data_IF_234524033551
#
_entry.id   IF_234524033551
#
_cell.length_a   1.000
_cell.length_b   1.000
_cell.length_c   1.000
_cell.angle_alpha   90.00
_cell.angle_beta   90.00
_cell.angle_gamma   90.00
#
_symmetry.space_group_name_H-M   'P 1'
#
loop_
_entity.id
_entity.type
_entity.pdbx_description
1 polymer ?
#
# COMPACT_ATOMS: atom_id res chain seq x y z
N UNK A 1 18.67 15.41 26.58
CA UNK A 1 18.50 13.90 26.66
C UNK A 1 17.54 13.39 27.62
N UNK A 2 16.20 13.02 27.20
CA UNK A 2 15.09 12.73 27.72
C UNK A 2 15.49 11.47 28.32
N UNK A 3 14.52 11.24 29.83
CA UNK A 3 14.68 10.53 30.88
C UNK A 3 13.69 9.14 29.57
N UNK A 4 14.41 7.79 29.96
CA UNK A 4 14.60 6.82 28.88
C UNK A 4 13.26 6.34 29.60
N UNK A 5 12.38 5.78 29.36
CA UNK A 5 11.04 5.52 29.99
C UNK A 5 11.05 3.67 29.62
N UNK A 6 11.52 3.17 31.00
CA UNK A 6 11.85 1.97 31.25
C UNK A 6 10.59 1.56 31.17
N UNK A 7 9.62 1.45 31.54
CA UNK A 7 8.40 0.70 31.14
C UNK A 7 7.91 0.40 29.74
N UNK A 8 8.13 1.15 28.99
CA UNK A 8 8.27 1.21 27.43
C UNK A 8 9.07 0.36 27.50
N UNK A 9 10.46 0.71 27.82
CA UNK A 9 11.43 -0.48 27.39
C UNK A 9 11.15 -1.81 27.32
N UNK A 10 10.88 -2.15 28.72
CA UNK A 10 10.01 -3.82 29.46
C UNK A 10 9.23 -4.16 28.17
N UNK A 11 8.20 -3.47 28.04
CA UNK A 11 7.36 -4.05 27.53
C UNK A 11 7.66 -4.04 26.21
N UNK A 12 8.43 -3.35 25.09
CA UNK A 12 8.79 -3.83 24.04
C UNK A 12 9.92 -4.88 24.25
N UNK A 13 10.80 -5.19 24.96
CA UNK A 13 11.25 -6.46 25.52
C UNK A 13 10.46 -7.85 25.37
N UNK A 14 9.13 -7.70 26.17
CA UNK A 14 8.53 -8.64 26.03
C UNK A 14 7.78 -9.26 25.04
N UNK A 15 7.28 -7.86 24.03
CA UNK A 15 7.03 -7.88 22.91
C UNK A 15 8.09 -8.35 22.06
N UNK A 16 9.00 -8.19 21.42
CA UNK A 16 10.37 -9.47 21.21
C UNK A 16 10.74 -10.38 21.74
N UNK A 17 10.41 -10.67 22.80
CA UNK A 17 10.40 -12.44 23.60
C UNK A 17 8.81 -12.95 22.91
N UNK A 18 8.36 -12.72 22.69
CA UNK A 18 6.79 -13.67 21.65
C UNK A 18 6.86 -13.71 20.33
N UNK A 19 7.40 -12.47 19.64
CA UNK A 19 8.15 -12.63 18.34
C UNK A 19 8.80 -13.61 18.59
N UNK A 20 10.38 -13.97 18.54
CA UNK A 20 10.91 -14.69 18.77
C UNK A 20 9.88 -15.91 18.87
N UNK A 21 9.63 -16.27 20.12
CA UNK A 21 8.43 -17.30 20.97
C UNK A 21 7.89 -18.26 19.76
N UNK A 22 7.19 -17.49 18.42
CA UNK A 22 6.22 -17.55 17.82
C UNK A 22 6.58 -18.85 16.80
N UNK A 23 5.81 -19.79 16.40
CA UNK A 23 5.59 -20.75 15.90
C UNK A 23 5.02 -20.68 14.67
N UNK A 24 4.58 -19.40 14.26
CA UNK A 24 3.93 -19.43 12.37
C UNK A 24 4.51 -18.32 11.74
N UNK A 25 5.61 -17.78 12.54
CA UNK A 25 6.44 -17.28 11.58
C UNK A 25 8.16 -17.45 11.23
N UNK A 26 8.45 -16.81 10.10
CA UNK A 26 9.40 -17.39 9.30
C UNK A 26 10.66 -16.70 10.24
N UNK A 27 11.82 -17.03 10.06
CA UNK A 27 13.20 -16.26 10.48
C UNK A 27 13.25 -14.68 9.95
N UNK A 28 13.11 -14.96 8.77
CA UNK A 28 13.01 -13.16 8.39
C UNK A 28 11.84 -12.34 9.14
N UNK A 29 10.40 -13.18 8.35
CA UNK A 29 9.35 -12.22 9.45
C UNK A 29 10.02 -11.74 11.05
N UNK A 30 10.03 -12.47 11.43
CA UNK A 30 10.67 -12.81 13.27
C UNK A 30 11.75 -11.48 13.29
N UNK A 31 12.85 -11.23 12.36
CA UNK A 31 14.03 -10.43 12.36
C UNK A 31 13.25 -9.02 11.79
N UNK A 32 12.64 -8.92 10.92
CA UNK A 32 11.65 -7.86 10.42
C UNK A 32 10.67 -7.41 11.65
N UNK A 33 10.16 -8.34 12.23
CA UNK A 33 8.98 -7.93 13.40
C UNK A 33 9.68 -7.18 14.58
N UNK A 34 11.07 -7.64 14.72
CA UNK A 34 11.67 -7.00 16.07
C UNK A 34 12.38 -5.68 15.35
N UNK A 35 12.58 -5.83 14.14
CA UNK A 35 12.84 -4.43 13.33
C UNK A 35 11.98 -3.41 13.90
N UNK A 36 10.58 -3.39 13.85
CA UNK A 36 9.64 -2.66 13.87
C UNK A 36 9.72 -2.62 14.86
N UNK A 37 9.43 -3.28 15.74
CA UNK A 37 9.25 -3.24 17.66
C UNK A 37 10.81 -2.00 17.96
N UNK A 38 11.81 -2.11 17.03
CA UNK A 38 13.03 -1.51 17.42
C UNK A 38 12.27 0.35 17.34
N UNK A 39 12.56 0.42 16.03
CA UNK A 39 11.96 1.63 15.22
C UNK A 39 10.37 2.24 15.92
N UNK A 40 10.27 1.38 16.89
CA UNK A 40 8.49 2.16 17.51
C UNK A 40 9.10 3.13 18.78
N UNK A 41 10.04 2.42 18.99
CA UNK A 41 11.45 3.11 20.49
C UNK A 41 11.32 4.42 20.00
N UNK A 42 11.70 4.62 18.73
CA UNK A 42 12.24 6.15 18.65
C UNK A 42 10.43 6.94 18.58
N UNK A 43 10.69 8.25 19.38
CA UNK A 43 9.56 9.04 19.11
C UNK A 43 9.26 10.25 18.15
N UNK A 44 8.36 10.49 17.80
CA UNK A 44 8.12 11.80 16.71
C UNK A 44 8.10 12.80 17.94
N UNK A 45 8.34 13.94 17.91
CA UNK A 45 9.12 15.22 18.62
C UNK A 45 7.31 15.45 19.24
N UNK A 46 6.54 15.77 17.97
CA UNK A 46 5.35 16.27 18.94
C UNK A 46 3.96 15.49 18.08
N UNK A 47 3.79 14.14 19.46
CA UNK A 47 3.04 13.47 18.71
C UNK A 47 2.04 13.59 19.42
N UNK A 48 0.11 13.92 18.42
CA UNK A 48 -0.65 15.08 19.01
C UNK A 48 -1.16 14.09 20.62
N UNK A 49 -2.12 15.53 20.73
CA UNK A 49 -2.56 15.18 22.58
C UNK A 49 -3.69 14.04 22.21
N UNK A 50 -3.79 13.01 22.89
CA UNK A 50 -5.03 11.90 22.71
C UNK A 50 -4.97 10.77 21.93
N UNK A 51 -4.01 10.92 20.93
CA UNK A 51 -3.12 9.61 20.25
C UNK A 51 -3.39 8.45 20.97
N UNK A 52 -2.32 8.18 22.31
CA UNK A 52 -2.52 7.13 22.95
C UNK A 52 -3.70 6.45 23.77
N UNK A 53 -4.66 7.29 23.86
CA UNK A 53 -6.39 7.02 24.22
C UNK A 53 -6.67 6.54 23.02
N UNK A 54 -6.49 7.16 21.56
CA UNK A 54 -7.28 6.34 20.37
C UNK A 54 -6.57 5.11 19.59
N UNK A 55 -5.03 4.97 19.78
CA UNK A 55 -4.59 4.07 19.55
C UNK A 55 -3.87 2.33 19.98
N UNK A 56 -3.42 3.21 21.40
CA UNK A 56 -3.06 1.81 22.31
C UNK A 56 -3.83 1.22 22.97
N UNK A 57 -5.69 1.25 22.45
CA UNK A 57 -6.18 0.17 22.90
C UNK A 57 -6.35 -1.13 22.37
N UNK A 58 -7.10 -1.85 23.23
CA UNK A 58 -7.22 -3.14 22.41
C UNK A 58 -8.01 -2.92 20.92
N UNK A 59 -8.31 -4.22 20.06
CA UNK A 59 -8.54 -3.61 19.07
C UNK A 59 -9.87 -3.49 18.66
N UNK A 60 -10.77 -3.63 19.77
CA UNK A 60 -12.17 -3.59 19.79
C UNK A 60 -12.75 -2.53 20.40
N UNK A 61 -11.88 -1.54 20.87
CA UNK A 61 -11.87 0.07 21.38
C UNK A 61 -11.07 0.61 20.77
N UNK A 62 -9.70 0.33 19.79
CA UNK A 62 -8.91 1.53 19.43
C UNK A 62 -9.91 2.15 18.13
N UNK A 63 -9.58 2.92 17.56
CA UNK A 63 -10.27 4.57 16.77
C UNK A 63 -9.18 4.40 15.78
N UNK A 64 -8.01 4.76 15.71
CA UNK A 64 -6.94 5.00 14.63
C UNK A 64 -6.04 3.85 14.81
N UNK A 65 -5.73 3.29 13.37
CA UNK A 65 -4.96 1.98 13.20
C UNK A 65 -3.92 2.51 12.39
N UNK A 66 -2.51 1.97 12.36
CA UNK A 66 -1.51 2.52 11.84
C UNK A 66 -0.62 1.09 11.11
N UNK A 67 -1.32 0.50 11.17
CA UNK A 67 -0.79 -0.81 10.58
C UNK A 67 0.59 -1.64 10.80
N UNK A 68 0.92 -1.21 12.71
CA UNK A 68 2.15 -1.37 12.97
C UNK A 68 3.33 -0.82 11.96
N UNK A 69 3.19 0.42 11.62
CA UNK A 69 4.27 1.28 10.87
C UNK A 69 5.18 1.86 12.55
N UNK A 70 4.54 2.08 13.11
CA UNK A 70 5.60 2.94 14.72
C UNK A 70 5.20 4.32 14.18
N UNK A 71 6.11 4.77 15.25
CA UNK A 71 5.76 5.92 15.57
C UNK A 71 6.79 7.11 14.47
N UNK A 72 7.99 6.61 14.33
CA UNK A 72 8.92 7.44 13.51
C UNK A 72 9.32 6.89 12.38
N UNK A 73 8.60 6.14 11.51
CA UNK A 73 9.09 5.38 10.54
C UNK A 73 10.21 6.24 9.56
N UNK A 74 11.51 5.58 9.94
CA UNK A 74 12.23 5.58 9.02
C UNK A 74 12.46 5.92 7.12
N UNK A 75 11.66 5.44 6.30
CA UNK A 75 11.45 5.16 5.23
C UNK A 75 9.47 4.89 5.22
N UNK A 76 9.35 5.19 3.58
CA UNK A 76 7.47 5.26 3.66
C UNK A 76 7.15 3.88 3.54
N UNK A 77 5.81 3.87 3.62
CA UNK A 77 5.00 2.38 3.56
C UNK A 77 5.40 1.94 2.47
N UNK A 78 4.92 2.70 1.14
CA UNK A 78 5.15 2.51 -0.41
C UNK A 78 5.88 3.05 -0.79
N UNK A 79 6.55 2.68 -1.76
CA UNK A 79 7.90 3.37 -3.00
C UNK A 79 7.45 2.63 -3.67
N UNK A 80 7.20 2.95 -5.06
CA UNK A 80 6.73 2.81 -6.30
C UNK A 80 8.23 3.37 -7.39
N UNK A 81 8.79 2.61 -7.45
CA UNK A 81 10.49 2.83 -8.46
C UNK A 81 9.76 2.90 -9.82
N UNK A 82 10.28 4.06 -10.94
CA UNK A 82 10.19 3.90 -12.24
C UNK A 82 11.04 2.34 -12.78
N UNK A 83 10.85 1.44 -12.63
CA UNK A 83 11.01 0.10 -13.16
C UNK A 83 11.45 0.27 -14.75
N UNK A 84 10.41 1.79 -15.52
CA UNK A 84 11.33 1.35 -16.89
C UNK A 84 12.36 2.44 -17.21
N UNK A 85 12.27 3.20 -16.06
CA UNK A 85 13.61 4.05 -16.10
C UNK A 85 15.00 3.08 -15.86
N UNK A 86 14.89 1.82 -15.02
CA UNK A 86 15.52 1.32 -14.03
C UNK A 86 16.49 0.21 -15.66
N UNK A 87 15.07 -0.61 -16.21
CA UNK A 87 15.19 -1.44 -17.33
C UNK A 87 16.44 -0.96 -18.51
N UNK A 88 16.27 0.61 -18.57
CA UNK A 88 16.65 1.57 -19.93
C UNK A 88 17.83 1.67 -19.43
N UNK A 89 17.78 2.08 -18.29
CA UNK A 89 19.70 2.66 -17.87
C UNK A 89 20.10 2.01 -16.86
N UNK A 90 19.62 1.19 -16.36
CA UNK A 90 20.48 0.15 -15.60
C UNK A 90 20.65 1.00 -13.99
N UNK A 91 21.35 0.11 -13.68
CA UNK A 91 21.43 0.96 -11.89
C UNK A 91 23.18 1.12 -11.74
N UNK A 92 24.03 2.24 -11.36
CA UNK A 92 25.64 2.64 -10.51
C UNK A 92 25.12 1.75 -9.37
N UNK A 93 24.59 2.00 -8.57
CA UNK A 93 24.64 1.90 -7.31
C UNK A 93 24.22 0.16 -7.07
N UNK A 94 23.81 -0.52 -8.01
CA UNK A 94 23.17 -1.73 -8.00
C UNK A 94 24.49 -2.71 -9.11
N UNK A 95 25.40 -2.09 -9.58
CA UNK A 95 26.42 -2.32 -10.90
C UNK A 95 25.55 -3.13 -11.86
N UNK A 96 24.42 -2.43 -12.37
CA UNK A 96 23.64 -3.57 -12.88
C UNK A 96 23.89 -2.65 -14.45
N UNK A 97 23.82 -2.86 -15.38
CA UNK A 97 24.13 -2.42 -16.90
C UNK A 97 21.99 -2.30 -17.12
N UNK A 98 21.74 -2.11 -18.40
CA UNK A 98 20.22 -2.54 -18.97
C UNK A 98 20.39 -3.33 -19.30
N UNK A 99 19.08 -4.38 -19.53
CA UNK A 99 19.50 -5.84 -19.73
C UNK A 99 19.32 -5.80 -21.03
N UNK A 100 19.81 -6.80 -21.64
CA UNK A 100 20.03 -7.16 -23.03
C UNK A 100 18.95 -8.28 -23.65
N UNK A 101 18.05 -8.90 -22.37
CA UNK A 101 17.70 -10.17 -22.87
C UNK A 101 17.17 -10.60 -21.50
N UNK A 102 15.65 -11.36 -21.96
CA UNK A 102 15.03 -11.73 -20.62
C UNK A 102 16.00 -12.20 -19.80
N UNK A 103 16.84 -13.19 -19.81
CA UNK A 103 17.42 -13.42 -18.56
C UNK A 103 18.18 -12.33 -17.58
N UNK A 104 18.77 -11.42 -18.24
CA UNK A 104 19.23 -10.44 -17.55
C UNK A 104 18.03 -9.49 -16.93
N UNK A 105 17.37 -9.36 -18.13
CA UNK A 105 16.11 -8.59 -17.21
C UNK A 105 15.21 -9.44 -15.57
N UNK A 106 14.90 -10.69 -15.95
CA UNK A 106 14.41 -11.23 -14.95
C UNK A 106 15.07 -11.24 -13.80
N UNK A 107 16.29 -11.02 -13.64
CA UNK A 107 17.48 -11.32 -13.06
C UNK A 107 17.88 -9.92 -12.16
N UNK A 108 17.44 -9.06 -12.87
CA UNK A 108 18.17 -7.87 -12.26
C UNK A 108 16.81 -6.96 -12.10
N UNK A 109 15.66 -7.31 -12.36
CA UNK A 109 13.82 -7.04 -11.36
C UNK A 109 14.29 -7.77 -10.12
N UNK A 110 14.95 -9.15 -10.62
CA UNK A 110 14.67 -9.60 -8.95
C UNK A 110 15.62 -8.89 -8.13
N UNK A 111 17.02 -8.31 -8.56
CA UNK A 111 18.14 -7.96 -7.57
C UNK A 111 17.51 -6.68 -6.74
N UNK A 112 16.63 -5.79 -7.82
CA UNK A 112 16.13 -4.22 -7.76
C UNK A 112 15.37 -4.47 -6.37
N UNK A 113 14.35 -5.89 -6.16
CA UNK A 113 13.47 -5.33 -5.99
C UNK A 113 14.05 -5.96 -4.31
N UNK A 114 14.98 -6.62 -4.16
CA UNK A 114 15.50 -6.61 -2.75
C UNK A 114 16.43 -5.62 -2.02
N UNK A 115 16.15 -4.39 -2.87
CA UNK A 115 16.80 -2.99 -2.60
C UNK A 115 15.53 -2.25 -2.68
N UNK A 116 14.76 -2.37 -2.31
CA UNK A 116 12.99 -1.01 -2.27
C UNK A 116 12.90 -1.20 -0.99
N UNK A 117 13.21 -0.52 -0.19
CA UNK A 117 13.19 -0.25 1.11
C UNK A 117 11.90 0.45 1.85
N UNK A 118 10.68 -0.55 1.87
CA UNK A 118 9.67 0.11 2.57
C UNK A 118 9.31 -0.74 3.58
N UNK A 119 8.54 0.13 4.37
CA UNK A 119 7.83 -0.21 5.91
C UNK A 119 8.19 -1.80 5.62
N UNK A 120 7.33 -2.11 5.33
CA UNK A 120 6.88 -3.53 4.87
C UNK A 120 7.75 -4.33 4.27
N UNK A 121 9.33 -3.99 3.98
CA UNK A 121 10.63 -4.76 4.31
C UNK A 121 10.45 -5.23 2.28
N UNK A 122 9.24 -4.85 1.93
CA UNK A 122 9.30 -5.64 0.35
C UNK A 122 8.88 -4.41 -0.45
N UNK A 123 9.10 -4.69 -1.70
CA UNK A 123 8.42 -3.74 -2.72
C UNK A 123 6.97 -4.10 -2.96
N UNK A 124 6.35 -3.36 -2.74
CA UNK A 124 4.34 -2.90 -2.70
C UNK A 124 4.36 -3.57 -4.12
N UNK A 125 5.11 -2.78 -4.90
CA UNK A 125 4.91 -2.55 -6.29
C UNK A 125 6.18 -3.62 -7.59
N UNK A 126 5.89 -4.37 -8.23
CA UNK A 126 6.89 -5.17 -8.97
C UNK A 126 7.10 -4.74 -10.87
N UNK A 127 5.80 -3.76 -10.96
CA UNK A 127 6.14 -3.08 -12.01
C UNK A 127 4.91 -3.58 -12.65
N UNK A 128 5.01 -2.63 -14.04
CA UNK A 128 3.35 -2.96 -15.22
C UNK A 128 4.37 -4.18 -15.93
N UNK A 129 4.29 -5.18 -15.33
CA UNK A 129 5.07 -6.80 -15.84
C UNK A 129 5.19 -6.69 -17.28
N UNK A 130 4.07 -7.07 -17.57
CA UNK A 130 4.04 -7.41 -19.05
C UNK A 130 4.54 -6.46 -19.51
N UNK A 131 4.63 -5.22 -19.75
CA UNK A 131 5.28 -3.49 -20.18
C UNK A 131 6.79 -3.54 -20.34
N UNK A 132 7.37 -3.89 -19.11
CA UNK A 132 8.58 -4.54 -18.71
C UNK A 132 9.12 -5.59 -19.36
N UNK A 133 8.33 -6.56 -19.65
CA UNK A 133 9.24 -7.86 -20.26
C UNK A 133 8.73 -7.96 -21.71
N UNK A 134 7.43 -7.84 -22.43
CA UNK A 134 7.35 -7.58 -23.00
C UNK A 134 8.23 -7.43 -25.06
N UNK A 135 9.36 -6.24 -24.40
CA UNK A 135 10.42 -6.22 -25.05
C UNK A 135 11.58 -7.31 -25.46
N UNK A 136 11.28 -8.53 -24.53
CA UNK A 136 12.68 -8.99 -24.45
C UNK A 136 11.85 -10.60 -24.89
N UNK A 137 10.53 -10.60 -24.87
CA UNK A 137 10.14 -11.86 -25.24
C UNK A 137 9.33 -11.95 -27.05
N UNK A 138 9.82 -10.87 -27.69
CA UNK A 138 9.27 -10.79 -29.02
C UNK A 138 9.46 -12.24 -30.25
N UNK A 139 10.88 -11.85 -30.09
CA UNK A 139 11.73 -12.88 -31.14
C UNK A 139 12.02 -14.40 -30.23
N UNK A 140 11.34 -14.45 -29.29
CA UNK A 140 12.03 -15.59 -28.55
C UNK A 140 10.83 -16.43 -28.47
N UNK A 141 11.45 -17.58 -28.45
CA UNK A 141 10.37 -19.29 -28.65
C UNK A 141 9.52 -19.00 -27.20
N UNK A 142 8.50 -19.92 -27.47
CA UNK A 142 7.11 -19.03 -26.64
C UNK A 142 7.50 -19.97 -24.90
N UNK A 143 7.56 -21.11 -25.35
CA UNK A 143 7.61 -22.11 -24.12
C UNK A 143 9.21 -21.87 -23.26
N UNK A 144 9.97 -21.35 -24.04
CA UNK A 144 11.38 -20.95 -23.37
C UNK A 144 10.93 -19.81 -22.29
N UNK A 145 10.25 -18.67 -23.21
CA UNK A 145 10.01 -17.50 -22.27
C UNK A 145 8.88 -17.67 -21.14
N UNK A 146 7.85 -18.72 -21.38
CA UNK A 146 6.96 -19.30 -20.84
C UNK A 146 7.90 -19.68 -19.12
N UNK A 147 8.65 -20.62 -19.56
CA UNK A 147 9.30 -21.44 -18.68
C UNK A 147 10.30 -20.68 -17.47
N UNK A 148 10.61 -19.31 -18.14
CA UNK A 148 11.22 -18.42 -17.58
C UNK A 148 11.03 -17.46 -16.90
N UNK A 149 9.93 -16.98 -17.20
CA UNK A 149 8.48 -16.26 -16.59
C UNK A 149 8.04 -17.11 -15.45
N UNK A 150 7.60 -18.25 -15.70
CA UNK A 150 7.25 -19.06 -14.52
C UNK A 150 8.29 -19.13 -13.16
N UNK A 151 9.45 -19.42 -13.42
CA UNK A 151 10.29 -19.33 -12.58
C UNK A 151 10.37 -18.05 -12.04
N UNK A 152 10.57 -17.21 -12.13
CA UNK A 152 10.75 -15.69 -12.05
C UNK A 152 9.21 -15.68 -11.12
N UNK A 153 7.81 -15.65 -11.21
CA UNK A 153 7.00 -15.61 -10.55
C UNK A 153 7.26 -16.58 -9.24
N UNK A 154 7.62 -17.70 -9.71
CA UNK A 154 7.70 -18.68 -8.26
C UNK A 154 8.76 -18.17 -7.65
N UNK A 155 9.94 -17.58 -8.53
CA UNK A 155 11.12 -16.57 -7.22
C UNK A 155 10.35 -15.77 -6.69
N UNK A 156 8.98 -14.93 -6.95
CA UNK A 156 8.57 -13.73 -6.31
C UNK A 156 7.61 -14.39 -5.13
N UNK A 157 7.01 -15.09 -5.40
CA UNK A 157 6.27 -15.99 -4.44
C UNK A 157 6.55 -16.58 -3.53
N UNK A 158 7.89 -17.45 -3.44
CA UNK A 158 8.53 -17.90 -2.18
C UNK A 158 9.78 -17.05 -1.64
N UNK A 159 9.91 -15.88 -1.82
CA UNK A 159 11.33 -14.94 -1.61
C UNK A 159 10.54 -13.57 -0.85
N UNK A 160 9.31 -12.87 -1.74
CA UNK A 160 8.37 -12.44 -1.32
C UNK A 160 7.42 -12.24 -0.16
N UNK A 161 7.72 -12.22 1.04
CA UNK A 161 6.68 -12.63 1.99
C UNK A 161 5.55 -11.94 2.34
N UNK A 162 5.51 -11.13 1.77
CA UNK A 162 4.21 -10.15 2.03
C UNK A 162 3.43 -10.53 0.91
N UNK A 163 2.25 -10.67 1.37
CA UNK A 163 0.68 -10.67 0.26
C UNK A 163 0.66 -9.41 -0.68
N UNK A 164 1.13 -8.47 -0.02
CA UNK A 164 0.84 -6.88 -0.61
C UNK A 164 1.23 -6.43 -1.90
N UNK A 165 2.42 -7.41 -2.05
CA UNK A 165 3.17 -6.86 -3.45
C UNK A 165 2.35 -7.18 -4.79
N UNK A 166 2.63 -6.35 -5.20
CA UNK A 166 1.40 -5.87 -6.66
C UNK A 166 2.06 -5.90 -8.33
N UNK A 167 1.69 -6.58 -9.13
CA UNK A 167 2.21 -6.12 -10.61
C UNK A 167 0.92 -5.39 -11.30
N UNK A 168 0.87 -4.45 -11.66
CA UNK A 168 0.23 -4.65 -13.29
C UNK A 168 0.32 -5.32 -14.60
N UNK A 169 -0.69 -5.44 -14.98
CA UNK A 169 -0.83 -5.83 -16.60
C UNK A 169 -1.91 -5.11 -17.34
N UNK A 170 -1.81 -4.82 -18.34
CA UNK A 170 -2.55 -3.84 -19.21
C UNK A 170 -2.38 -2.73 -19.64
N UNK A 171 -3.23 -1.86 -20.44
CA UNK A 171 -4.28 -2.17 -21.02
C UNK A 171 -3.95 -2.81 -22.29
N UNK A 172 -2.92 -2.79 -23.08
CA UNK A 172 -2.36 -3.22 -24.34
C UNK A 172 -2.37 -4.74 -23.74
N UNK A 173 -2.87 -5.31 -24.93
CA UNK A 173 -2.55 -6.99 -25.44
C UNK A 173 -1.21 -7.27 -25.74
N UNK A 174 -0.55 -7.92 -24.98
CA UNK A 174 1.40 -7.94 -25.06
C UNK A 174 1.29 -9.80 -24.91
N UNK A 175 2.33 -10.07 -25.59
CA UNK A 175 2.86 -10.98 -25.39
C UNK A 175 3.24 -11.98 -24.57
N UNK A 176 4.03 -10.84 -23.51
CA UNK A 176 4.20 -11.15 -21.76
C UNK A 176 3.52 -11.14 -21.38
N UNK A 177 2.07 -10.32 -21.40
CA UNK A 177 1.34 -10.11 -20.32
C UNK A 177 0.27 -11.28 -20.72
N UNK A 178 0.15 -12.20 -21.95
CA UNK A 178 -0.69 -13.16 -22.39
C UNK A 178 0.14 -14.40 -21.27
N UNK A 179 1.68 -14.87 -21.58
CA UNK A 179 2.18 -15.86 -21.09
C UNK A 179 2.25 -15.11 -19.40
N UNK A 180 1.86 -14.07 -18.94
CA UNK A 180 2.36 -14.46 -17.32
C UNK A 180 0.81 -14.57 -17.00
N UNK A 181 -0.63 -14.24 -17.44
CA UNK A 181 -1.74 -14.55 -17.11
C UNK A 181 -2.09 -16.26 -17.28
N UNK A 182 -1.19 -17.27 -18.53
CA UNK A 182 -1.38 -18.31 -18.04
C UNK A 182 -0.57 -19.15 -17.07
N UNK A 183 0.59 -18.47 -16.54
CA UNK A 183 1.76 -19.03 -15.80
C UNK A 183 0.50 -18.98 -14.62
N UNK A 184 0.49 -18.10 -14.63
CA UNK A 184 -0.89 -17.32 -13.23
C UNK A 184 -2.01 -18.59 -13.16
N UNK A 185 -2.22 -18.83 -13.50
CA UNK A 185 -3.46 -19.50 -14.16
C UNK A 185 -2.99 -20.97 -14.17
N UNK A 186 -1.81 -21.22 -13.63
CA UNK A 186 -1.31 -22.81 -13.95
C UNK A 186 -0.71 -22.73 -12.25
N UNK A 187 -0.18 -21.61 -11.59
CA UNK A 187 0.71 -21.54 -10.10
C UNK A 187 -0.17 -21.82 -9.37
N UNK A 188 -1.37 -20.65 -9.00
CA UNK A 188 -2.51 -20.38 -8.37
C UNK A 188 -1.83 -20.16 -7.03
N UNK A 189 -0.79 -19.62 -7.23
CA UNK A 189 0.21 -18.95 -6.41
C UNK A 189 -0.32 -17.58 -5.37
N UNK A 190 -0.32 -17.04 -4.22
CA UNK A 190 -0.84 -15.93 -3.53
C UNK A 190 0.16 -14.78 -3.86
N UNK A 191 1.64 -14.86 -4.28
CA UNK A 191 2.43 -13.57 -5.01
C UNK A 191 2.77 -13.63 -6.33
N UNK A 192 2.87 -12.52 -7.18
CA UNK A 192 2.50 -11.22 -6.71
C UNK A 192 0.86 -11.47 -6.99
N UNK A 193 -0.02 -10.41 -5.88
CA UNK A 193 -0.95 -9.84 -6.79
C UNK A 193 -1.02 -9.26 -8.45
N UNK A 194 -1.90 -8.89 -8.89
CA UNK A 194 -2.05 -8.35 -10.19
C UNK A 194 -3.53 -8.10 -10.33
N UNK A 195 -3.02 -6.41 -10.82
CA UNK A 195 -3.86 -5.97 -11.41
C UNK A 195 -4.33 -5.84 -12.87
N UNK A 196 -5.34 -6.25 -13.61
CA UNK A 196 -5.32 -5.83 -15.30
C UNK A 196 -5.55 -4.56 -14.97
N UNK A 197 -5.20 -3.63 -16.24
CA UNK A 197 -5.53 -2.35 -16.58
C UNK A 197 -6.53 -2.23 -17.79
N UNK A 198 -7.70 -2.42 -17.61
CA UNK A 198 -8.67 -2.57 -18.38
C UNK A 198 -9.13 -1.00 -19.27
N UNK A 199 -9.35 -1.40 -20.73
CA UNK A 199 -10.01 0.09 -21.58
C UNK A 199 -10.60 -0.32 -22.54
N UNK A 200 -12.13 -0.04 -22.56
CA UNK A 200 -12.83 -1.34 -23.63
C UNK A 200 -12.07 -0.36 -24.60
N UNK A 201 -11.85 0.97 -25.26
CA UNK A 201 -11.06 0.88 -26.25
C UNK A 201 -9.94 1.05 -27.05
N UNK A 202 -8.99 0.32 -26.19
CA UNK A 202 -7.45 -0.16 -26.23
C UNK A 202 -7.36 -1.92 -25.85
N UNK A 203 -8.12 -2.44 -24.79
CA UNK A 203 -7.92 -3.91 -24.30
C UNK A 203 -8.81 -4.95 -25.26
N UNK A 204 -8.16 -5.94 -26.43
CA UNK A 204 -8.82 -6.70 -26.45
C UNK A 204 -10.08 -7.27 -25.86
N UNK A 205 -10.93 -7.93 -26.43
CA UNK A 205 -11.91 -9.26 -26.12
C UNK A 205 -11.09 -10.48 -25.89
N UNK A 206 -10.15 -10.85 -26.34
CA UNK A 206 -9.50 -11.79 -26.29
C UNK A 206 -8.50 -11.62 -24.86
N UNK A 207 -7.77 -10.50 -25.00
CA UNK A 207 -7.01 -10.11 -23.38
C UNK A 207 -7.53 -10.49 -22.47
N UNK A 208 -9.06 -9.44 -21.99
CA UNK A 208 -9.95 -9.37 -21.60
C UNK A 208 -10.65 -10.32 -21.01
N UNK A 209 -10.66 -12.00 -21.85
CA UNK A 209 -11.53 -13.17 -21.78
C UNK A 209 -10.40 -13.91 -21.11
N UNK A 210 -9.08 -14.05 -21.33
CA UNK A 210 -8.09 -14.21 -20.88
C UNK A 210 -7.55 -14.13 -19.32
N UNK A 211 -7.79 -12.73 -18.80
CA UNK A 211 -7.62 -12.45 -17.55
C UNK A 211 -8.77 -13.01 -16.78
N UNK A 212 -9.92 -12.86 -17.46
CA UNK A 212 -11.60 -13.21 -16.67
C UNK A 212 -10.98 -14.96 -16.33
N UNK A 213 -10.36 -15.27 -17.53
CA UNK A 213 -10.43 -17.05 -16.62
C UNK A 213 -9.04 -17.00 -15.92
N UNK A 214 -8.09 -16.47 -16.10
CA UNK A 214 -7.43 -16.29 -15.00
C UNK A 214 -7.87 -16.33 -13.35
N UNK A 215 -8.57 -14.92 -13.68
CA UNK A 215 -9.45 -14.86 -12.00
C UNK A 215 -9.84 -16.17 -11.70
N UNK A 216 -10.46 -17.06 -12.49
CA UNK A 216 -11.73 -18.14 -11.99
C UNK A 216 -10.14 -19.38 -11.79
N UNK A 217 -9.23 -19.16 -11.42
CA UNK A 217 -8.49 -20.34 -11.58
C UNK A 217 -7.54 -19.51 -10.23
N UNK A 218 -7.01 -18.74 -10.52
CA UNK A 218 -6.23 -18.16 -9.23
C UNK A 218 -6.94 -16.84 -8.43
N UNK A 219 -7.84 -16.55 -8.52
CA UNK A 219 -8.66 -15.39 -7.45
C UNK A 219 -8.17 -13.97 -8.38
N UNK A 220 -7.04 -13.76 -9.47
CA UNK A 220 -6.64 -12.97 -10.36
C UNK A 220 -6.25 -12.66 -11.89
N UNK A 221 -5.85 -11.72 -12.29
CA UNK A 221 -6.18 -10.62 -11.86
C UNK A 221 -7.11 -10.02 -11.49
N UNK A 222 -7.08 -9.17 -10.81
CA UNK A 222 -8.37 -7.96 -10.42
C UNK A 222 -8.39 -6.68 -11.79
N UNK A 223 -9.75 -6.29 -12.16
CA UNK A 223 -9.50 -5.30 -13.04
C UNK A 223 -9.83 -3.93 -12.61
N UNK A 224 -9.40 -3.02 -13.21
CA UNK A 224 -8.98 -1.65 -12.72
C UNK A 224 -9.57 -0.82 -14.17
N UNK A 225 -10.74 0.51 -13.94
CA UNK A 225 -10.79 1.25 -15.39
C UNK A 225 -9.50 2.17 -15.19
N UNK A 226 -9.09 1.70 -16.83
CA UNK A 226 -7.82 2.58 -16.90
C UNK A 226 -8.21 4.07 -17.33
N UNK A 227 -9.40 4.33 -17.75
CA UNK A 227 -9.65 5.59 -18.38
C UNK A 227 -10.21 6.59 -16.76
N UNK A 228 -10.74 5.83 -15.46
CA UNK A 228 -10.76 7.10 -14.56
C UNK A 228 -9.13 6.90 -13.77
N UNK A 229 -8.70 6.03 -13.65
CA UNK A 229 -7.18 5.99 -12.80
C UNK A 229 -6.56 7.09 -13.56
N UNK A 230 -6.55 6.96 -15.08
CA UNK A 230 -5.63 7.85 -15.59
C UNK A 230 -5.97 9.43 -15.67
N UNK A 231 -7.52 9.73 -15.65
CA UNK A 231 -7.98 10.98 -15.31
C UNK A 231 -7.78 11.61 -14.06
N UNK A 232 -7.60 10.63 -12.92
CA UNK A 232 -7.74 11.36 -11.67
C UNK A 232 -5.83 11.51 -10.79
N UNK A 233 -5.36 10.36 -12.18
CA UNK A 233 -3.58 10.48 -11.54
C UNK A 233 -2.45 10.50 -12.34
N UNK A 234 -3.12 10.77 -13.87
CA UNK A 234 -2.07 10.79 -15.01
C UNK A 234 -1.77 9.37 -15.74
N UNK A 235 -1.02 10.08 -16.45
CA UNK A 235 -0.82 8.62 -17.39
C UNK A 235 0.06 7.85 -16.59
N UNK A 236 1.05 8.37 -15.81
CA UNK A 236 1.81 7.62 -15.37
C UNK A 236 1.33 6.65 -13.82
N UNK A 237 0.06 6.75 -13.71
CA UNK A 237 -0.97 5.77 -12.64
C UNK A 237 -0.11 4.59 -12.54
N UNK A 238 -0.02 3.84 -11.17
CA UNK A 238 0.25 2.42 -11.31
C UNK A 238 -1.11 1.95 -10.23
N UNK A 239 -1.02 1.06 -10.30
CA UNK A 239 -1.99 0.07 -8.45
C UNK A 239 -1.19 -0.46 -8.06
N UNK A 240 -0.98 -0.28 -6.86
CA UNK A 240 -0.19 -1.23 -5.40
C UNK A 240 -1.13 -1.45 -4.42
N UNK A 241 -0.04 -2.82 -3.73
CA UNK A 241 -1.05 -3.47 -2.82
C UNK A 241 -2.41 -3.87 -3.06
N UNK A 242 -3.40 -3.13 -2.35
CA UNK A 242 -4.99 -3.58 -2.51
C UNK A 242 -5.48 -2.44 -2.84
N UNK A 243 -5.60 -2.60 -4.86
CA UNK A 243 -5.81 -0.44 -5.06
C UNK A 243 -5.64 0.44 -5.06
N UNK A 244 -4.69 0.09 -4.29
CA UNK A 244 -4.14 2.19 -4.29
C UNK A 244 -3.85 2.63 -5.36
N UNK A 245 -4.02 3.46 -5.78
CA UNK A 245 -3.23 4.39 -7.08
C UNK A 245 -2.69 5.31 -6.62
N UNK A 246 -1.53 5.24 -7.53
CA UNK A 246 -0.21 5.66 -6.98
C UNK A 246 0.33 6.62 -8.10
N UNK A 247 1.20 7.40 -8.29
CA UNK A 247 1.80 7.82 -9.41
C UNK A 247 3.54 6.82 -9.33
N UNK A 248 3.32 6.62 -10.34
CA UNK A 248 5.50 6.04 -10.73
C UNK A 248 6.40 6.53 -10.11
N UNK A 249 7.39 6.46 -9.89
CA UNK A 249 8.47 7.06 -9.56
C UNK A 249 8.20 7.85 -7.62
N UNK A 250 7.18 7.61 -7.46
CA UNK A 250 6.47 7.84 -5.98
C UNK A 250 6.30 6.86 -5.34
N UNK A 251 5.26 7.34 -4.41
CA UNK A 251 4.37 6.17 -3.10
C UNK A 251 3.73 7.41 -2.05
N UNK A 252 3.89 6.63 -1.23
CA UNK A 252 2.65 7.08 -0.18
C UNK A 252 3.80 7.19 1.57
N UNK A 253 4.28 7.76 1.98
CA UNK A 253 4.35 8.13 2.93
C UNK A 253 3.98 7.28 3.76
N UNK A 254 2.62 7.28 4.31
CA UNK A 254 2.40 6.45 5.74
C UNK A 254 0.67 5.92 5.71
N UNK A 255 -0.11 5.33 5.55
CA UNK A 255 -1.46 4.60 5.69
C UNK A 255 -1.62 4.45 7.10
N UNK A 256 -2.77 5.59 7.28
CA UNK A 256 -3.64 5.77 8.87
C UNK A 256 -4.50 5.02 8.56
N UNK A 257 -5.42 4.62 9.60
CA UNK A 257 -6.76 3.94 9.65
C UNK A 257 -8.02 4.78 10.54
N UNK A 258 -9.42 4.77 10.30
CA UNK A 258 -9.95 5.22 10.92
C UNK A 258 -10.84 3.65 11.58
N UNK A 259 -11.13 3.52 12.62
CA UNK A 259 -11.69 2.52 12.99
C UNK A 259 -13.33 2.76 13.08
N UNK A 260 -14.18 2.76 12.01
CA UNK A 260 -15.40 4.27 11.79
C UNK A 260 -16.44 3.18 13.42
N UNK A 261 -16.49 1.73 12.99
CA UNK A 261 -17.45 1.09 13.71
C UNK A 261 -16.80 1.45 15.67
N UNK A 262 -15.60 1.46 15.74
CA UNK A 262 -15.38 1.82 17.42
C UNK A 262 -15.42 2.91 17.61
N UNK A 263 -15.49 4.37 16.55
CA UNK A 263 -15.72 5.68 17.00
C UNK A 263 -16.81 5.56 17.19
N UNK A 264 -18.25 5.58 16.67
CA UNK A 264 -19.49 5.21 16.90
C UNK A 264 -19.88 4.19 18.37
N UNK A 265 -18.97 3.86 18.79
CA UNK A 265 -19.27 2.60 19.68
C UNK A 265 -19.11 4.19 20.88
N UNK A 266 -18.42 5.05 20.83
CA UNK A 266 -17.88 6.27 21.66
C UNK A 266 -18.90 7.46 21.71
N UNK A 267 -19.84 7.52 20.67
CA UNK A 267 -20.75 7.97 20.65
C UNK A 267 -22.02 7.72 21.19
N UNK A 268 -22.78 9.21 22.09
CA UNK A 268 -24.27 8.89 22.70
C UNK A 268 -25.13 9.12 22.20
N UNK A 269 -25.30 10.02 20.53
CA UNK A 269 -25.88 9.67 19.85
C UNK A 269 -25.32 10.06 18.31
N UNK A 270 -26.33 9.83 17.41
CA UNK A 270 -25.62 10.51 16.10
C UNK A 270 -24.77 11.51 15.61
N UNK A 271 -25.61 13.35 16.84
CA UNK A 271 -24.92 14.04 16.64
C UNK A 271 -24.01 14.17 17.24
N UNK A 272 -23.35 13.69 18.56
CA UNK A 272 -22.03 13.75 19.20
C UNK A 272 -21.44 12.57 18.06
N UNK A 273 -21.72 11.50 17.31
CA UNK A 273 -20.88 11.28 16.48
C UNK A 273 -20.04 11.84 15.11
N UNK A 274 -21.13 12.63 14.88
CA UNK A 274 -20.86 13.92 13.75
C UNK A 274 -20.25 15.08 14.12
N UNK A 275 -20.72 15.67 15.36
CA UNK A 275 -19.89 17.03 15.60
C UNK A 275 -18.98 16.24 16.64
N UNK A 276 -18.44 16.17 17.56
CA UNK A 276 -17.84 15.82 18.19
C UNK A 276 -16.61 14.12 18.05
N UNK A 277 -17.09 13.09 18.44
CA UNK A 277 -16.20 11.86 17.92
C UNK A 277 -15.70 11.90 16.65
N UNK A 278 -15.86 11.81 15.70
CA UNK A 278 -15.66 11.90 13.89
C UNK A 278 -14.67 12.63 13.82
N UNK A 279 -14.73 14.26 14.06
CA UNK A 279 -13.80 15.31 13.93
C UNK A 279 -12.54 15.00 14.78
N UNK A 280 -12.97 14.72 15.76
CA UNK A 280 -12.13 14.78 16.88
C UNK A 280 -10.26 13.61 16.59
N UNK A 281 -10.93 12.39 16.65
CA UNK A 281 -10.56 11.14 15.40
C UNK A 281 -9.82 11.46 14.21
N UNK A 282 -10.38 11.70 13.51
CA UNK A 282 -10.02 12.46 12.11
C UNK A 282 -8.65 13.38 12.43
N UNK A 283 -8.88 14.58 13.21
CA UNK A 283 -7.79 15.60 13.50
C UNK A 283 -6.50 14.94 14.12
N UNK A 284 -6.84 14.12 15.28
CA UNK A 284 -5.77 13.38 16.01
C UNK A 284 -4.85 12.44 14.70
N UNK A 285 -5.96 11.61 14.19
CA UNK A 285 -5.18 11.15 12.92
C UNK A 285 -3.94 11.65 12.03
N UNK A 286 -4.86 12.97 11.63
CA UNK A 286 -4.43 13.81 10.71
C UNK A 286 -2.74 14.43 11.22
N UNK A 287 -2.77 14.53 12.48
CA UNK A 287 -2.04 15.27 13.38
C UNK A 287 -0.68 14.70 13.16
N UNK A 288 -1.31 13.11 13.67
CA UNK A 288 -0.14 12.30 13.48
C UNK A 288 0.68 11.61 12.17
N UNK A 289 -0.26 11.63 10.94
CA UNK A 289 0.19 11.58 10.29
C UNK A 289 0.80 12.67 9.32
N UNK A 290 0.87 13.77 10.02
CA UNK A 290 1.81 14.93 9.34
C UNK A 290 3.06 14.60 10.59
N UNK A 291 3.03 14.26 11.92
CA UNK A 291 4.42 14.17 12.58
C UNK A 291 5.65 13.35 12.02
N UNK A 292 4.88 12.00 11.48
CA UNK A 292 5.50 10.93 10.82
C UNK A 292 5.76 11.15 9.51
N UNK A 293 5.37 11.79 8.59
CA UNK A 293 6.00 12.64 7.22
C UNK A 293 6.83 13.83 7.54
N UNK A 294 6.91 14.46 8.53
CA UNK A 294 7.86 15.52 8.66
C UNK A 294 9.13 14.40 9.27
N UNK A 295 9.16 13.86 10.15
CA UNK A 295 10.06 12.99 10.47
C UNK A 295 10.71 12.22 9.14
N UNK A 296 10.04 11.60 8.41
CA UNK A 296 10.40 10.36 7.16
C UNK A 296 11.01 11.55 6.49
N UNK A 297 10.40 12.99 5.84
CA UNK A 297 11.16 14.13 4.76
C UNK A 297 12.60 14.60 5.84
N UNK A 298 12.45 15.13 6.90
CA UNK A 298 13.20 16.39 7.20
C UNK A 298 14.62 15.23 8.27
N UNK A 299 13.88 14.80 9.06
CA UNK A 299 14.78 14.23 9.95
C UNK A 299 15.32 12.65 9.43
N UNK A 300 14.76 11.71 8.85
CA UNK A 300 15.39 10.32 8.61
C UNK A 300 16.88 10.58 7.27
N UNK A 301 16.17 11.72 6.44
CA UNK A 301 17.49 11.68 5.14
C UNK A 301 17.02 10.85 4.39
N UNK A 302 16.15 10.11 4.40
CA UNK A 302 15.43 8.67 3.21
C UNK A 302 16.12 9.50 1.93
N UNK A 303 15.46 10.78 1.30
CA UNK A 303 15.64 10.64 0.01
C UNK A 303 16.92 11.32 0.13
N UNK A 304 17.65 12.03 0.74
CA UNK A 304 19.44 12.85 0.18
C UNK A 304 20.22 11.60 1.04
N UNK A 305 19.64 10.06 0.86
CA UNK A 305 20.59 9.12 1.62
C UNK A 305 20.22 7.60 0.93
N UNK A 306 18.95 7.47 0.33
CA UNK A 306 18.22 6.57 -0.65
C UNK A 306 18.86 6.93 -2.10
N UNK A 307 19.34 5.50 -2.63
CA UNK A 307 19.85 5.35 -3.89
C UNK A 307 18.94 5.60 -4.79
N UNK A 308 17.64 4.98 -4.78
CA UNK A 308 16.56 5.33 -5.63
C UNK A 308 16.15 6.84 -6.19
N UNK A 309 16.03 7.46 -4.84
CA UNK A 309 16.34 9.26 -4.95
C UNK A 309 17.17 9.53 -5.58
N UNK A 310 18.68 9.40 -5.88
CA UNK A 310 19.87 9.77 -6.04
C UNK A 310 20.08 9.43 -7.63
N UNK A 311 19.30 7.96 -7.61
CA UNK A 311 19.28 7.49 -9.34
C UNK A 311 17.92 8.77 -10.15
N UNK A 312 17.13 8.84 -9.36
CA UNK A 312 15.90 9.21 -9.83
C UNK A 312 14.90 8.37 -10.34
N UNK A 313 14.85 6.97 -9.87
CA UNK A 313 14.10 5.74 -9.57
C UNK A 313 12.72 6.69 -8.73
N UNK A 314 12.68 7.26 -7.64
CA UNK A 314 11.57 7.74 -6.80
C UNK A 314 12.06 9.30 -6.99
N UNK A 315 10.89 10.33 -7.06
CA UNK A 315 10.68 12.06 -6.54
C UNK A 315 9.84 12.12 -5.76
N UNK A 316 10.06 12.93 -4.70
CA UNK A 316 9.67 13.27 -3.44
C UNK A 316 8.39 14.22 -3.83
N UNK A 317 8.26 14.78 -4.97
CA UNK A 317 7.24 15.62 -5.75
C UNK A 317 5.93 14.54 -6.26
N UNK A 318 6.23 13.39 -6.18
CA UNK A 318 5.14 12.02 -6.28
C UNK A 318 4.65 11.27 -5.49
N UNK A 319 5.16 12.13 -4.17
CA UNK A 319 4.66 11.19 -2.81
C UNK A 319 3.29 11.87 -2.30
N UNK A 320 2.52 10.88 -1.57
CA UNK A 320 1.50 11.40 -0.69
C UNK A 320 1.30 10.71 0.39
N UNK A 321 -0.12 10.59 1.15
CA UNK A 321 -0.07 10.17 2.10
C UNK A 321 -1.70 8.75 1.97
N UNK A 322 -1.77 8.40 2.43
CA UNK A 322 -3.05 7.51 2.77
C UNK A 322 -4.09 8.06 3.50
N UNK A 323 -5.44 8.66 3.83
CA UNK A 323 -5.78 8.48 4.74
C UNK A 323 -7.12 7.51 4.95
N UNK A 324 -6.99 6.46 5.40
CA UNK A 324 -7.61 5.20 5.45
C UNK A 324 -8.65 4.94 6.24
N UNK A 325 -9.79 4.20 6.37
CA UNK A 325 -11.08 3.96 7.36
C UNK A 325 -11.19 2.42 7.02
N UNK A 326 -12.35 1.79 8.19
CA UNK A 326 -12.63 0.47 7.89
C UNK A 326 -14.04 0.37 8.68
N UNK A 327 -14.68 -0.41 7.94
CA UNK A 327 -16.12 -0.38 9.30
C UNK A 327 -16.99 0.61 9.39
N UNK A 328 -17.34 0.73 8.07
CA UNK A 328 -18.45 1.81 7.79
C UNK A 328 -20.28 1.09 8.20
N UNK A 329 -19.98 0.34 7.37
CA UNK A 329 -21.08 -0.60 7.77
C UNK A 329 -21.66 -0.92 9.40
N UNK A 330 -20.28 -1.36 10.12
CA UNK A 330 -20.42 -1.17 11.70
C UNK A 330 -20.29 0.08 12.45
N UNK A 331 -20.18 1.11 11.94
CA UNK A 331 -20.73 2.09 12.12
C UNK A 331 -21.98 2.84 11.75
N UNK A 332 -22.29 2.48 10.47
CA UNK A 332 -23.80 3.27 10.26
C UNK A 332 -24.87 2.14 11.13
N UNK A 333 -24.35 0.56 11.45
CA UNK A 333 -25.51 0.21 11.82
C UNK A 333 -25.58 0.24 13.24
N UNK A 334 -24.70 0.68 14.21
CA UNK A 334 -24.34 1.53 15.45
C UNK A 334 -24.87 2.98 15.95
N UNK A 335 -24.91 3.46 14.77
CA UNK A 335 -25.73 4.57 14.93
C UNK A 335 -27.41 5.04 14.51
N UNK A 336 -27.51 3.76 13.69
CA UNK A 336 -28.94 3.11 13.36
C UNK A 336 -29.88 3.09 14.71
N UNK A 337 -29.02 1.90 15.50
CA UNK A 337 -29.12 1.51 16.60
C UNK A 337 -29.46 2.35 17.93
N UNK A 338 -28.81 3.86 17.78
CA UNK A 338 -28.59 4.51 18.57
C UNK A 338 -30.30 5.65 18.76
N UNK A 339 -30.59 5.59 17.31
CA UNK A 339 -31.70 6.20 16.81
C UNK A 339 -32.74 5.20 17.32
N UNK A 340 -32.77 4.03 17.74
CA UNK A 340 -34.15 3.50 17.84
C UNK A 340 -34.60 2.74 16.42
N UNK A 341 -33.88 2.60 15.58
CA UNK A 341 -34.05 2.07 13.78
C UNK A 341 -32.97 0.79 13.79
N UNK A 342 -33.90 0.30 13.23
CA UNK A 342 -33.48 -1.36 12.87
C UNK A 342 -33.20 -1.74 11.28
N UNK A 343 -32.68 -0.13 10.95
CA UNK A 343 -32.57 -0.35 8.96
C UNK A 343 -30.82 -0.32 9.47
N UNK A 344 -30.04 -1.27 8.25
CA UNK A 344 -29.13 -1.55 8.05
C UNK A 344 -28.28 -1.27 6.63
N UNK A 345 -27.55 -1.12 6.98
CA UNK A 345 -26.28 -0.70 5.35
C UNK A 345 -26.22 -1.88 4.95
N UNK A 346 -26.43 -0.86 3.34
CA UNK A 346 -26.52 -2.15 2.48
C UNK A 346 -27.97 -2.56 1.81
N UNK A 347 -28.98 -2.59 2.94
CA UNK A 347 -30.30 -3.00 3.01
C UNK A 347 -31.32 -1.98 3.32
N UNK A 348 -30.79 -0.40 3.57
CA UNK A 348 -31.84 0.43 3.56
C UNK A 348 -31.30 1.65 3.14
N UNK A 349 -32.49 2.76 2.54
CA UNK A 349 -32.04 3.48 1.97
C UNK A 349 -31.89 5.00 2.75
N UNK A 350 -32.38 4.73 4.28
CA UNK A 350 -31.79 5.75 5.56
C UNK A 350 -30.37 5.20 6.09
N UNK A 351 -30.13 4.50 6.04
CA UNK A 351 -28.62 3.84 6.47
C UNK A 351 -27.56 4.02 5.61
N UNK A 352 -28.21 3.64 4.19
CA UNK A 352 -27.15 4.03 3.32
C UNK A 352 -27.10 5.57 3.30
N UNK A 353 -28.06 6.27 2.97
CA UNK A 353 -27.92 7.81 3.32
C UNK A 353 -26.62 8.54 4.36
N UNK A 354 -27.18 7.54 5.41
CA UNK A 354 -26.04 8.03 6.84
C UNK A 354 -24.88 7.96 6.30
N UNK A 355 -24.75 6.80 5.54
CA UNK A 355 -23.24 6.44 5.29
C UNK A 355 -22.32 7.31 4.24
N UNK A 356 -23.27 7.72 3.40
CA UNK A 356 -23.14 8.65 2.35
C UNK A 356 -22.70 9.74 3.27
N UNK A 357 -23.54 10.41 4.03
CA UNK A 357 -23.13 11.63 4.95
C UNK A 357 -21.99 11.35 5.69
N UNK A 358 -21.49 9.83 6.30
CA UNK A 358 -20.41 10.26 7.15
C UNK A 358 -19.15 10.14 6.10
N UNK A 359 -19.44 9.66 4.75
CA UNK A 359 -18.03 9.73 3.88
C UNK A 359 -17.49 11.31 3.68
N UNK A 360 -19.05 11.78 2.45
CA UNK A 360 -18.92 13.42 2.30
C UNK A 360 -18.27 14.08 3.96
N UNK A 361 -18.28 13.91 4.75
CA UNK A 361 -17.95 14.49 6.22
C UNK A 361 -16.27 14.13 6.23
N UNK A 362 -16.04 12.94 5.77
CA UNK A 362 -14.01 12.54 6.16
C UNK A 362 -13.42 13.40 4.84
N UNK A 363 -14.38 13.18 3.86
CA UNK A 363 -13.80 13.76 2.33
C UNK A 363 -13.25 15.11 2.72
N UNK A 364 -14.88 16.05 3.37
CA UNK A 364 -14.41 17.27 3.83
C UNK A 364 -13.57 17.74 4.48
N UNK A 365 -13.31 16.93 5.31
CA UNK A 365 -11.95 17.10 6.52
C UNK A 365 -10.74 16.92 5.41
N UNK A 366 -10.65 16.03 4.75
CA UNK A 366 -9.23 15.44 4.21
C UNK A 366 -9.23 16.57 2.66
N UNK A 367 -10.24 17.14 2.47
CA UNK A 367 -9.82 18.53 1.34
C UNK A 367 -9.73 20.03 1.98
N UNK A 368 -9.95 19.49 3.35
CA UNK A 368 -10.01 21.15 4.94
C UNK A 368 -8.41 20.40 4.74
N UNK A 369 -7.70 19.61 4.99
CA UNK A 369 -6.53 19.40 5.74
C UNK A 369 -5.30 19.30 4.47
N UNK A 370 -4.04 20.07 4.80
CA UNK A 370 -2.69 20.07 3.63
C UNK A 370 -1.90 19.96 4.27
N UNK A 371 -0.98 19.38 3.92
CA UNK A 371 0.29 18.36 3.86
C UNK A 371 1.13 18.72 3.15
N UNK A 372 1.80 19.86 3.12
CA UNK A 372 2.93 19.99 2.06
C UNK A 372 3.63 19.35 1.52
N UNK A 373 3.55 18.11 2.21
CA UNK A 373 4.90 16.97 1.25
C UNK A 373 4.04 15.95 0.81
N UNK A 374 2.70 16.35 0.59
CA UNK A 374 1.67 15.50 -0.37
C UNK A 374 1.75 15.73 -1.72
N UNK A 375 2.72 16.41 -2.16
CA UNK A 375 2.74 16.72 -3.69
C UNK A 375 1.94 16.66 -4.69
N UNK A 376 2.10 14.83 -4.88
CA UNK A 376 1.38 14.20 -5.98
C UNK A 376 -0.18 14.37 -5.53
N UNK A 377 -0.99 14.64 -4.69
CA UNK A 377 -2.54 15.29 -4.60
C UNK A 377 -2.63 16.67 -4.35
N UNK A 378 -2.10 17.37 -4.23
CA UNK A 378 -1.91 18.79 -4.19
C UNK A 378 -2.03 19.15 -3.01
N UNK A 379 -0.90 18.03 -1.87
CA UNK A 379 -0.84 18.19 -0.18
C UNK A 379 -2.54 17.83 0.22
N UNK A 380 -3.18 17.07 -0.46
CA UNK A 380 -4.33 15.92 0.10
C UNK A 380 -3.64 15.12 0.39
N UNK A 381 -4.12 13.87 1.43
CA UNK A 381 -3.80 12.84 1.70
C UNK A 381 -4.79 11.96 1.37
#
# INVERSE_FOLDING_TARGET
MRDIDMERVNGTREKMLETVKSPVLTHEQKVAAMANLADSLLEVVDLPEGLHDLMDQPIDSKCICDLAEGHAPLRPRYIIPDYKKFMREGSKFLQLDPPKDLFEALNSLLIFYKHVPSVTNFPVYLGALDELLDPFVQDMDEELAKKMIRLFLIHIDRTVLDSFSHANVGPRDTKAGRIILEVEAELEQAVPNITMKYDEDITSDEFALMGINTTLHSAKPSFANHKMFKSELGEDYVIASCYNGLKLGGGSYTLCRLLLGNIAKRASSVEDFKKNQLPYVCQVMADYMDARIRFEVEESGFFENNFLAKEGFIHRDRFTAMFGMVGLAECVNRLMELQGKTGRYGHDEEADALGVEIMDQIDAFNKAHVNPYCEATDGHF
#
